data_IF_515492218409
#
_entry.id   IF_515492218409
#
_cell.length_a   1.000
_cell.length_b   1.000
_cell.length_c   1.000
_cell.angle_alpha   90.00
_cell.angle_beta   90.00
_cell.angle_gamma   90.00
#
_symmetry.space_group_name_H-M   'P 1'
#
loop_
_entity.id
_entity.type
_entity.pdbx_description
1 polymer ?
#
# COMPACT_ATOMS: atom_id res chain seq x y z
N UNK A 1 53.64 97.97 50.00
CA UNK A 1 52.46 98.63 50.02
C UNK A 1 51.45 98.20 48.60
N UNK A 2 50.70 97.73 48.73
CA UNK A 2 49.21 97.39 48.60
C UNK A 2 49.62 97.18 46.77
N UNK A 3 49.22 95.69 46.33
CA UNK A 3 47.66 95.75 45.14
C UNK A 3 47.49 94.16 45.46
N UNK A 4 46.44 93.74 46.12
CA UNK A 4 45.96 92.53 46.03
C UNK A 4 45.09 92.73 44.99
N UNK A 5 45.08 91.48 43.74
CA UNK A 5 44.25 91.35 42.55
C UNK A 5 43.58 89.64 42.40
N UNK A 6 42.76 89.37 43.41
CA UNK A 6 42.33 88.26 43.20
C UNK A 6 41.18 88.18 41.73
N UNK A 7 41.58 87.26 40.71
CA UNK A 7 40.54 87.29 39.76
C UNK A 7 40.04 85.91 39.98
N UNK A 8 38.92 85.56 40.75
CA UNK A 8 38.23 84.62 40.49
C UNK A 8 37.54 84.50 39.34
N UNK A 9 38.14 83.41 38.85
CA UNK A 9 37.37 82.96 36.95
C UNK A 9 36.87 81.84 37.25
N UNK A 10 35.31 81.65 37.96
CA UNK A 10 34.32 81.21 37.71
C UNK A 10 34.00 79.98 36.92
N UNK A 11 34.35 79.20 37.63
CA UNK A 11 33.48 77.57 36.74
C UNK A 11 32.22 77.73 35.75
N UNK A 12 32.41 77.32 34.54
CA UNK A 12 31.22 77.73 33.93
C UNK A 12 29.87 76.70 34.55
N UNK A 13 28.76 76.92 35.44
CA UNK A 13 27.48 76.03 35.51
C UNK A 13 26.92 75.69 34.16
N UNK A 14 26.18 74.92 33.94
CA UNK A 14 24.84 74.58 33.17
C UNK A 14 25.59 74.54 31.59
N UNK A 15 25.73 73.14 30.95
CA UNK A 15 25.05 72.74 30.13
C UNK A 15 24.13 71.53 30.47
N UNK A 16 22.87 71.89 30.67
CA UNK A 16 22.29 70.95 30.88
C UNK A 16 21.87 69.85 29.39
N UNK A 17 22.24 69.18 29.38
CA UNK A 17 22.20 68.06 28.44
C UNK A 17 20.68 67.40 28.33
N UNK A 18 20.19 68.63 28.08
CA UNK A 18 18.44 68.14 28.07
C UNK A 18 17.95 68.30 26.24
N UNK A 19 18.81 67.39 25.98
CA UNK A 19 18.63 66.61 24.33
C UNK A 19 19.19 64.96 24.68
N UNK A 20 18.22 64.47 24.41
CA UNK A 20 17.71 63.40 23.64
C UNK A 20 16.84 61.89 24.03
N UNK A 21 15.60 62.63 23.67
CA UNK A 21 14.66 61.34 24.11
C UNK A 21 14.55 61.26 22.45
N UNK A 22 14.95 61.43 21.46
CA UNK A 22 14.79 60.73 20.05
C UNK A 22 15.96 59.96 19.94
N UNK A 23 16.93 59.71 20.74
CA UNK A 23 17.81 57.92 20.13
C UNK A 23 17.31 57.31 20.98
N UNK A 24 16.67 57.12 21.81
CA UNK A 24 16.11 56.11 22.58
C UNK A 24 14.80 55.23 21.45
N UNK A 25 13.85 56.35 21.16
CA UNK A 25 12.81 56.45 20.60
C UNK A 25 13.35 55.59 19.35
N UNK A 26 13.71 55.59 18.51
CA UNK A 26 14.47 54.66 17.25
C UNK A 26 15.26 53.64 17.62
N UNK A 27 15.78 53.66 18.57
CA UNK A 27 16.26 52.19 19.11
C UNK A 27 14.69 51.22 19.41
N UNK A 28 14.26 51.98 20.32
CA UNK A 28 12.72 51.16 20.60
C UNK A 28 11.57 50.24 19.38
N UNK A 29 11.81 51.50 18.64
CA UNK A 29 10.99 51.18 17.36
C UNK A 29 11.83 50.23 16.56
N UNK A 30 12.82 49.80 16.55
CA UNK A 30 13.90 48.93 15.52
C UNK A 30 14.22 47.86 16.21
N UNK A 31 13.65 48.08 17.58
CA UNK A 31 13.94 46.56 18.18
C UNK A 31 12.54 45.91 18.57
N UNK A 32 11.57 46.30 18.59
CA UNK A 32 10.13 46.46 18.14
C UNK A 32 9.51 45.60 16.56
N UNK A 33 10.24 46.01 15.66
CA UNK A 33 10.07 45.45 14.23
C UNK A 33 10.82 44.67 13.92
N UNK A 34 12.19 44.43 14.74
CA UNK A 34 12.95 43.16 14.85
C UNK A 34 12.63 41.72 15.31
N UNK A 35 11.35 42.51 16.61
CA UNK A 35 10.92 41.23 17.27
C UNK A 35 9.41 40.89 16.76
N UNK A 36 8.81 41.62 15.65
CA UNK A 36 7.65 41.50 15.18
C UNK A 36 8.41 40.78 14.18
N UNK A 37 9.38 41.11 13.16
CA UNK A 37 9.48 39.91 12.31
C UNK A 37 10.12 38.32 12.65
N UNK A 38 10.98 38.30 13.87
CA UNK A 38 11.34 36.83 14.28
C UNK A 38 10.30 36.32 14.71
N UNK A 39 8.92 36.84 15.64
CA UNK A 39 7.89 36.03 15.62
C UNK A 39 7.25 35.81 14.34
N UNK A 40 6.67 36.25 13.48
CA UNK A 40 6.60 36.03 12.15
C UNK A 40 7.30 35.30 11.59
N UNK A 41 8.85 35.20 11.80
CA UNK A 41 9.66 34.36 10.72
C UNK A 41 8.92 32.82 11.62
N UNK A 42 9.20 32.63 13.28
CA UNK A 42 8.68 31.35 13.71
C UNK A 42 7.37 31.14 13.38
N UNK A 43 6.44 32.09 13.41
CA UNK A 43 4.76 31.42 13.11
C UNK A 43 5.16 30.68 11.69
N UNK A 44 5.41 31.43 10.83
CA UNK A 44 5.56 30.63 10.11
C UNK A 44 6.66 29.37 9.12
N UNK A 45 7.51 29.54 9.92
CA UNK A 45 8.10 27.74 10.04
C UNK A 45 7.20 27.07 10.91
N UNK A 46 6.50 27.43 11.57
CA UNK A 46 5.39 26.29 12.97
C UNK A 46 4.62 26.02 11.49
N UNK A 47 3.80 27.03 10.87
CA UNK A 47 3.09 26.79 9.66
C UNK A 47 3.37 25.76 8.60
N UNK A 48 4.52 26.07 8.39
CA UNK A 48 5.32 24.97 6.92
C UNK A 48 5.60 23.54 8.05
N UNK A 49 6.16 23.74 9.21
CA UNK A 49 6.31 22.16 9.81
C UNK A 49 4.74 21.65 9.97
N UNK A 50 3.88 22.05 10.52
CA UNK A 50 2.50 21.83 10.67
C UNK A 50 1.72 21.07 9.56
N UNK A 51 1.82 21.79 8.28
CA UNK A 51 1.64 21.39 6.62
C UNK A 51 2.45 20.39 6.28
N UNK A 52 3.87 20.05 6.42
CA UNK A 52 4.60 19.25 6.07
C UNK A 52 4.72 17.95 6.88
N UNK A 53 4.14 17.72 8.15
CA UNK A 53 3.60 17.15 9.46
C UNK A 53 2.14 16.42 8.49
N UNK A 54 1.11 17.13 8.44
CA UNK A 54 0.18 16.79 7.61
C UNK A 54 0.24 16.04 6.28
N UNK A 55 0.84 16.93 5.73
CA UNK A 55 1.50 15.77 3.86
C UNK A 55 1.97 14.64 4.50
N UNK A 56 2.62 14.49 5.58
CA UNK A 56 3.68 13.26 6.07
C UNK A 56 2.43 12.14 5.96
N UNK A 57 1.65 12.72 6.95
CA UNK A 57 0.08 11.95 7.54
C UNK A 57 -0.59 11.20 5.93
N UNK A 58 -1.13 12.02 5.42
CA UNK A 58 -1.64 11.84 4.40
C UNK A 58 -1.07 10.78 3.44
N UNK A 59 0.24 10.90 3.06
CA UNK A 59 0.97 10.04 2.35
C UNK A 59 1.19 8.66 3.02
N UNK A 60 1.24 8.83 4.40
CA UNK A 60 1.34 7.80 4.90
C UNK A 60 -0.14 6.67 4.88
N UNK A 61 -1.19 7.31 5.12
CA UNK A 61 -2.67 6.83 5.01
C UNK A 61 -2.79 6.45 3.15
N UNK A 62 -2.45 7.20 2.26
CA UNK A 62 -2.44 7.06 0.98
C UNK A 62 -1.72 5.14 1.02
N UNK A 63 -0.15 5.79 1.10
CA UNK A 63 0.61 4.11 0.83
C UNK A 63 0.14 3.24 1.77
N UNK A 64 -0.82 3.29 2.83
CA UNK A 64 -0.81 2.36 3.22
C UNK A 64 -2.09 1.71 3.26
N UNK A 65 -3.36 2.24 2.53
CA UNK A 65 -4.68 2.49 1.52
C UNK A 65 -3.75 1.41 0.28
N UNK A 66 -3.39 2.08 -0.37
CA UNK A 66 -2.47 1.51 -1.69
C UNK A 66 -2.22 0.19 -1.09
N UNK A 67 -1.44 -0.12 -0.41
CA UNK A 67 -0.43 -2.04 -0.21
C UNK A 67 -2.22 -2.50 0.58
N UNK A 68 -3.23 -2.08 1.24
CA UNK A 68 -4.47 -2.71 1.54
C UNK A 68 -4.85 -3.39 0.05
N UNK A 69 -5.13 -2.15 -1.15
CA UNK A 69 -5.75 -2.54 -1.73
C UNK A 69 -5.49 -4.00 -2.68
N UNK A 70 -4.19 -3.13 -2.73
CA UNK A 70 -3.16 -4.73 -3.35
C UNK A 70 -3.26 -5.67 -2.77
N UNK A 71 -3.13 -5.88 -1.79
CA UNK A 71 -3.15 -7.62 -0.81
C UNK A 71 -4.61 -7.94 -1.36
N UNK A 72 -5.88 -7.40 -1.13
CA UNK A 72 -7.23 -7.49 -1.57
C UNK A 72 -7.20 -8.24 -2.85
N UNK A 73 -6.73 -6.95 -3.18
CA UNK A 73 -7.11 -7.59 -4.79
C UNK A 73 -6.02 -9.15 -5.39
N UNK A 74 -4.50 -9.02 -4.87
CA UNK A 74 -4.07 -10.55 -4.71
C UNK A 74 -4.98 -11.57 -4.10
N UNK A 75 -5.25 -11.41 -3.05
CA UNK A 75 -6.87 -12.40 -2.55
C UNK A 75 -7.05 -12.66 -3.38
N UNK A 76 -8.04 -12.12 -4.07
CA UNK A 76 -9.00 -12.16 -4.67
C UNK A 76 -8.44 -12.94 -6.33
N UNK A 77 -7.39 -13.00 -6.50
CA UNK A 77 -6.94 -13.35 -7.95
C UNK A 77 -6.61 -14.78 -7.59
N UNK A 78 -6.16 -14.74 -6.10
CA UNK A 78 -5.56 -16.21 -5.61
C UNK A 78 -6.60 -17.19 -5.80
N UNK A 79 -7.99 -16.87 -5.17
CA UNK A 79 -9.08 -17.42 -4.70
C UNK A 79 -9.54 -18.05 -6.03
N UNK A 80 -10.06 -17.16 -6.50
CA UNK A 80 -10.43 -17.24 -8.27
C UNK A 80 -9.47 -18.53 -9.27
N UNK A 81 -8.25 -18.11 -8.65
CA UNK A 81 -7.10 -18.99 -9.39
C UNK A 81 -7.27 -20.48 -9.15
N UNK A 82 -7.35 -20.48 -7.43
CA UNK A 82 -7.40 -21.68 -6.80
C UNK A 82 -8.63 -22.42 -7.23
N UNK A 83 -10.01 -21.82 -7.27
CA UNK A 83 -11.52 -22.32 -8.02
C UNK A 83 -11.17 -22.69 -9.11
N UNK A 84 -10.73 -22.22 -10.01
CA UNK A 84 -10.69 -22.67 -11.63
C UNK A 84 -9.61 -24.09 -11.81
N UNK A 85 -8.69 -23.76 -10.83
CA UNK A 85 -7.62 -25.17 -11.12
C UNK A 85 -7.56 -26.32 -9.64
N UNK A 86 -8.91 -26.11 -8.99
CA UNK A 86 -9.15 -27.01 -8.23
C UNK A 86 -8.21 -27.29 -7.09
N UNK A 87 -7.57 -26.37 -6.95
CA UNK A 87 -6.15 -26.04 -5.52
C UNK A 87 -6.18 -26.06 -4.30
N UNK A 88 -6.35 -26.94 -3.61
CA UNK A 88 -6.82 -27.11 -2.55
C UNK A 88 -6.91 -26.66 -0.92
N UNK A 89 -5.77 -25.73 -1.76
CA UNK A 89 -4.50 -24.61 -0.24
C UNK A 89 -4.47 -23.97 -1.31
N UNK A 90 -5.03 -22.78 -0.72
CA UNK A 90 -4.86 -21.00 -1.28
C UNK A 90 -3.49 -20.64 -0.43
N UNK A 91 -3.30 -20.49 0.66
CA UNK A 91 -2.13 -20.52 1.04
C UNK A 91 -0.78 -20.95 0.79
N UNK A 92 -0.89 -22.04 0.33
CA UNK A 92 0.27 -23.05 -0.49
C UNK A 92 0.24 -22.66 -1.51
N UNK A 93 -0.80 -21.89 -2.66
CA UNK A 93 -0.69 -21.60 -3.70
C UNK A 93 0.10 -20.31 -3.74
N UNK A 94 -0.33 -19.52 -2.85
CA UNK A 94 0.38 -18.07 -2.59
C UNK A 94 1.59 -18.41 -2.39
N UNK A 95 2.06 -19.06 -1.63
CA UNK A 95 3.69 -19.53 -1.51
C UNK A 95 4.38 -19.85 -2.70
N UNK A 96 3.93 -21.05 -3.20
CA UNK A 96 4.20 -21.47 -4.79
C UNK A 96 4.27 -20.46 -5.66
N UNK A 97 3.45 -19.29 -6.08
CA UNK A 97 3.68 -17.99 -6.66
C UNK A 97 4.56 -17.01 -6.50
N UNK A 98 4.73 -17.12 -5.32
CA UNK A 98 5.88 -15.91 -4.42
C UNK A 98 6.83 -16.63 -4.49
N UNK A 99 7.16 -17.75 -4.03
CA UNK A 99 8.55 -18.38 -4.44
C UNK A 99 9.09 -18.19 -5.88
N UNK A 100 8.05 -18.65 -6.76
CA UNK A 100 8.31 -18.31 -8.76
C UNK A 100 8.60 -16.53 -8.74
N UNK A 101 8.05 -16.22 -8.33
CA UNK A 101 7.59 -14.69 -8.59
C UNK A 101 6.55 -14.75 -9.54
N UNK A 102 5.92 -14.97 -9.32
CA UNK A 102 4.34 -15.03 -10.44
C UNK A 102 3.27 -13.89 -9.72
N UNK A 103 2.74 -13.26 -11.10
CA UNK A 103 1.44 -12.41 -10.49
C UNK A 103 0.24 -13.30 -10.68
N UNK A 104 -0.72 -13.94 -9.44
CA UNK A 104 -1.92 -14.03 -9.13
C UNK A 104 -3.19 -13.53 -10.22
N UNK A 105 -2.40 -12.29 -10.47
CA UNK A 105 -3.60 -11.29 -11.46
C UNK A 105 -2.83 -11.50 -12.97
N UNK A 106 -1.92 -11.86 -13.38
CA UNK A 106 -1.94 -12.39 -14.75
C UNK A 106 -2.15 -13.88 -15.29
N UNK A 107 -3.23 -14.10 -15.78
CA UNK A 107 -3.91 -15.14 -16.09
C UNK A 107 -3.14 -16.40 -16.57
N UNK A 108 -2.26 -15.52 -17.84
CA UNK A 108 -1.67 -16.27 -18.51
C UNK A 108 -0.31 -17.24 -17.84
N UNK A 109 0.50 -16.09 -17.14
CA UNK A 109 1.51 -16.57 -16.62
C UNK A 109 1.40 -17.35 -15.47
N UNK A 110 0.02 -17.23 -14.76
CA UNK A 110 -0.35 -18.57 -13.70
C UNK A 110 -1.12 -19.03 -13.90
N UNK A 111 -1.79 -19.80 -15.26
CA UNK A 111 -2.25 -21.19 -15.83
C UNK A 111 -1.05 -21.77 -16.19
N UNK A 112 -0.03 -20.67 -17.30
CA UNK A 112 1.02 -21.71 -17.60
C UNK A 112 2.03 -22.37 -16.55
N UNK A 113 1.76 -21.79 -15.81
CA UNK A 113 2.58 -22.51 -14.14
C UNK A 113 2.11 -23.55 -13.55
N UNK A 114 0.92 -23.40 -13.47
CA UNK A 114 0.05 -24.52 -12.69
C UNK A 114 -0.30 -25.71 -13.74
N UNK A 115 -0.54 -25.60 -14.64
CA UNK A 115 -0.39 -26.73 -15.69
C UNK A 115 1.30 -27.35 -15.54
N UNK A 116 2.24 -26.87 -15.62
CA UNK A 116 3.34 -27.29 -15.35
C UNK A 116 4.10 -28.00 -13.92
N UNK A 117 3.46 -27.27 -13.25
CA UNK A 117 3.50 -27.36 -11.59
C UNK A 117 2.95 -28.71 -11.14
N UNK A 118 1.47 -28.91 -11.90
CA UNK A 118 0.52 -30.19 -11.58
C UNK A 118 0.76 -31.19 -12.30
N UNK A 119 1.72 -30.63 -13.53
CA UNK A 119 2.35 -32.43 -14.00
C UNK A 119 3.38 -32.65 -13.55
N UNK A 120 4.43 -31.69 -12.59
CA UNK A 120 5.57 -32.59 -11.72
C UNK A 120 5.07 -32.64 -10.48
N UNK A 121 3.82 -32.32 -10.07
CA UNK A 121 2.82 -32.66 -8.60
C UNK A 121 1.47 -33.00 -8.63
N UNK A 122 1.29 -34.16 -9.39
CA UNK A 122 0.14 -34.51 -9.30
C UNK A 122 -1.11 -34.81 -8.08
N UNK A 123 0.02 -34.72 -6.88
CA UNK A 123 -0.88 -34.97 -5.47
C UNK A 123 -1.58 -33.88 -5.40
N UNK A 124 -0.68 -32.73 -5.48
CA UNK A 124 -1.61 -31.09 -5.31
C UNK A 124 -2.94 -31.29 -5.86
N UNK A 125 -3.68 -31.59 -6.63
CA UNK A 125 -4.74 -31.62 -7.00
C UNK A 125 -5.67 -32.33 -6.44
N UNK A 126 -6.84 -31.76 -6.04
CA UNK A 126 -8.00 -32.16 -5.40
C UNK A 126 -8.68 -32.99 -6.79
N UNK A 127 -8.66 -34.27 -6.35
CA UNK A 127 -9.13 -35.47 -7.24
C UNK A 127 -10.49 -35.56 -6.58
N UNK A 128 -11.67 -35.19 -7.16
CA UNK A 128 -13.60 -34.56 -6.99
C UNK A 128 -13.49 -36.49 -6.80
N UNK A 129 -13.53 -36.81 -5.47
CA UNK A 129 -13.48 -38.05 -5.29
C UNK A 129 -15.37 -38.17 -5.22
N UNK A 130 -16.05 -39.04 -7.08
CA UNK A 130 -17.73 -38.66 -6.89
C UNK A 130 -18.30 -39.99 -5.68
N UNK A 131 -19.11 -39.21 -4.79
CA UNK A 131 -19.73 -40.34 -4.27
C UNK A 131 -20.49 -41.53 -4.92
N UNK A 132 -19.76 -42.96 -4.64
CA UNK A 132 -20.35 -43.90 -5.71
C UNK A 132 -18.93 -44.68 -6.51
N UNK A 133 -18.03 -44.03 -6.43
CA UNK A 133 -16.82 -44.43 -7.24
C UNK A 133 -16.04 -46.08 -6.03
N UNK A 134 -16.95 -46.60 -6.24
CA UNK A 134 -17.00 -48.13 -5.38
C UNK A 134 -15.32 -48.79 -6.26
N UNK A 135 -13.99 -48.92 -5.64
CA UNK A 135 -13.41 -49.45 -6.64
C UNK A 135 -13.63 -50.82 -7.17
N UNK A 136 -14.23 -51.27 -8.63
CA UNK A 136 -14.24 -52.33 -9.65
C UNK A 136 -12.41 -52.21 -9.28
N UNK A 137 -11.99 -53.87 -8.98
CA UNK A 137 -10.79 -53.47 -9.45
C UNK A 137 -10.93 -54.41 -10.61
N UNK A 138 -10.73 -53.46 -11.87
CA UNK A 138 -10.23 -53.88 -13.08
C UNK A 138 -10.43 -52.89 -14.01
N UNK A 139 -10.76 -51.79 -13.79
CA UNK A 139 -11.31 -50.46 -14.97
C UNK A 139 -9.69 -49.81 -14.85
N UNK A 140 -9.26 -49.89 -16.27
CA UNK A 140 -8.25 -48.84 -16.54
C UNK A 140 -8.39 -47.54 -16.69
N UNK A 141 -7.88 -46.72 -15.95
CA UNK A 141 -7.70 -45.29 -15.94
C UNK A 141 -8.15 -44.86 -17.24
N UNK A 142 -9.72 -44.52 -17.23
CA UNK A 142 -9.67 -43.59 -18.57
C UNK A 142 -9.87 -42.12 -17.83
N UNK A 143 -8.40 -41.84 -17.97
CA UNK A 143 -8.31 -40.24 -18.29
C UNK A 143 -9.08 -39.32 -18.69
N UNK A 144 -9.95 -38.70 -17.87
CA UNK A 144 -10.99 -37.87 -17.93
C UNK A 144 -10.93 -36.33 -18.64
N UNK A 145 -10.96 -36.89 -20.11
CA UNK A 145 -10.76 -36.24 -21.51
C UNK A 145 -12.10 -34.68 -20.85
N UNK A 146 -11.95 -33.68 -20.71
CA UNK A 146 -13.34 -32.83 -21.01
C UNK A 146 -14.04 -33.13 -21.87
N UNK A 147 -15.39 -33.70 -21.51
CA UNK A 147 -16.40 -34.07 -22.15
C UNK A 147 -17.35 -32.86 -22.32
N UNK A 148 -16.87 -31.56 -23.05
CA UNK A 148 -18.17 -31.11 -23.51
C UNK A 148 -19.02 -31.74 -24.05
N UNK A 149 -20.36 -31.57 -24.04
CA UNK A 149 -21.51 -31.69 -24.54
C UNK A 149 -21.73 -33.22 -25.26
N UNK A 150 -22.98 -33.84 -25.82
CA UNK A 150 -23.17 -34.81 -26.57
C UNK A 150 -23.20 -36.05 -26.19
N UNK A 151 -24.12 -36.93 -26.04
CA UNK A 151 -23.93 -38.47 -26.21
C UNK A 151 -24.61 -39.03 -25.20
N UNK A 152 -25.28 -38.83 -24.71
CA UNK A 152 -26.27 -39.77 -23.56
C UNK A 152 -27.43 -40.28 -24.16
N UNK A 153 -28.08 -39.71 -25.31
CA UNK A 153 -29.14 -39.91 -25.83
C UNK A 153 -28.89 -40.89 -26.89
N UNK A 154 -28.21 -40.86 -27.67
CA UNK A 154 -27.26 -41.58 -28.76
C UNK A 154 -26.78 -42.98 -28.73
N UNK A 155 -26.52 -42.95 -27.11
CA UNK A 155 -26.00 -44.37 -26.48
C UNK A 155 -27.20 -45.31 -26.39
N UNK A 156 -28.04 -44.68 -25.40
CA UNK A 156 -29.74 -45.46 -24.90
C UNK A 156 -30.34 -45.64 -26.56
N UNK A 157 -30.58 -45.09 -27.67
CA UNK A 157 -30.83 -45.64 -29.11
C UNK A 157 -30.54 -46.93 -29.49
N UNK A 158 -28.94 -46.62 -29.37
CA UNK A 158 -28.13 -48.03 -30.37
C UNK A 158 -27.68 -49.09 -28.79
N UNK A 159 -28.42 -49.13 -27.64
CA UNK A 159 -28.80 -50.25 -26.84
C UNK A 159 -29.98 -50.44 -26.73
N UNK A 160 -30.99 -50.04 -27.53
CA UNK A 160 -32.12 -50.05 -27.66
C UNK A 160 -32.82 -51.14 -28.72
N UNK A 161 -31.95 -50.61 -30.56
CA UNK A 161 -31.93 -51.65 -31.51
C UNK A 161 -31.45 -52.81 -31.24
N UNK A 162 -30.62 -53.57 -29.89
CA UNK A 162 -29.65 -54.70 -30.37
C UNK A 162 -30.40 -55.75 -29.85
N UNK A 163 -31.39 -55.69 -29.24
CA UNK A 163 -32.01 -55.89 -27.60
C UNK A 163 -32.76 -57.65 -28.59
N UNK A 164 -32.18 -58.57 -28.19
CA UNK A 164 -33.28 -59.49 -28.78
C UNK A 164 -34.49 -59.39 -28.33
N UNK A 165 -35.65 -59.81 -29.24
CA UNK A 165 -37.27 -60.27 -28.66
C UNK A 165 -37.10 -61.63 -28.11
N UNK A 166 -37.68 -61.56 -27.13
CA UNK A 166 -37.96 -62.88 -26.29
C UNK A 166 -39.29 -63.47 -26.98
N UNK A 167 -38.99 -64.30 -27.83
CA UNK A 167 -40.61 -64.94 -28.09
C UNK A 167 -40.33 -65.96 -27.13
#
# INVERSE_FOLDING_TARGET
MADESIISGTAPPGADNASLPELDRSNAASVDWQQELQELKTAFQEFTRHNNDEIAVIRSERDSAAAELKAVRRQQALTELAAASNFPDIEYLDFVLQKHHIDPGDPASSSEFLQKFQSEHPYCQFLPITPGAGSRPGQKSMTAVNSAKTGKMEMLEDMLSGAPEII
#
